data_IF_190541548678
#
_entry.id   IF_190541548678
#
_cell.length_a   1.000
_cell.length_b   1.000
_cell.length_c   1.000
_cell.angle_alpha   90.00
_cell.angle_beta   90.00
_cell.angle_gamma   90.00
#
_symmetry.space_group_name_H-M   'P 1'
#
loop_
_entity.id
_entity.type
_entity.pdbx_description
1 polymer ?
#
# COMPACT_ATOMS: atom_id res chain seq x y z
N UNK A 1 -11.93 -29.95 -38.72
CA UNK A 1 -12.49 -28.81 -37.97
C UNK A 1 -12.98 -29.43 -37.06
N UNK A 2 -12.88 -29.40 -35.95
CA UNK A 2 -13.53 -29.32 -34.50
C UNK A 2 -12.62 -28.84 -33.11
N UNK A 3 -13.52 -27.75 -33.39
CA UNK A 3 -13.11 -26.88 -32.39
C UNK A 3 -14.47 -25.77 -31.49
N UNK A 4 -15.27 -27.18 -31.26
CA UNK A 4 -16.66 -26.60 -30.49
C UNK A 4 -15.67 -26.63 -29.19
N UNK A 5 -15.16 -25.31 -28.63
CA UNK A 5 -15.36 -25.42 -26.98
C UNK A 5 -16.13 -25.72 -25.83
N UNK A 6 -16.00 -26.36 -25.61
CA UNK A 6 -17.92 -26.81 -24.36
C UNK A 6 -17.60 -26.33 -23.40
N UNK A 7 -18.55 -25.11 -23.58
CA UNK A 7 -18.42 -24.30 -22.43
C UNK A 7 -19.17 -24.67 -21.26
N UNK A 8 -19.78 -26.31 -21.52
CA UNK A 8 -20.06 -26.50 -19.45
C UNK A 8 -20.82 -27.66 -20.05
N UNK A 9 -20.12 -28.79 -18.81
CA UNK A 9 -20.44 -30.00 -18.92
C UNK A 9 -20.65 -30.25 -17.28
N UNK A 10 -21.69 -31.16 -16.82
CA UNK A 10 -21.83 -32.51 -16.33
C UNK A 10 -21.37 -33.76 -16.06
N UNK A 11 -20.48 -33.83 -14.79
CA UNK A 11 -20.02 -35.31 -14.75
C UNK A 11 -20.09 -35.73 -13.42
N UNK A 12 -20.94 -36.79 -13.32
CA UNK A 12 -21.07 -37.25 -11.70
C UNK A 12 -21.42 -36.47 -10.86
N UNK A 13 -22.63 -35.55 -11.47
CA UNK A 13 -23.09 -34.50 -10.41
C UNK A 13 -22.64 -33.00 -10.60
N UNK A 14 -21.68 -32.84 -10.75
CA UNK A 14 -20.24 -31.70 -10.87
C UNK A 14 -21.05 -30.76 -12.08
N UNK A 15 -21.41 -30.09 -12.35
CA UNK A 15 -21.25 -28.65 -13.53
C UNK A 15 -20.04 -28.53 -13.73
N UNK A 16 -19.30 -28.23 -14.43
CA UNK A 16 -18.10 -27.57 -15.23
C UNK A 16 -18.67 -26.58 -15.91
N UNK A 17 -18.32 -25.29 -15.31
CA UNK A 17 -18.47 -24.21 -16.39
C UNK A 17 -17.02 -23.59 -16.59
N UNK A 18 -16.52 -23.11 -18.51
CA UNK A 18 -15.47 -22.55 -18.70
C UNK A 18 -16.52 -20.90 -19.11
N UNK A 19 -15.57 -19.82 -17.62
CA UNK A 19 -15.64 -18.36 -17.86
C UNK A 19 -14.34 -17.72 -17.83
N UNK A 20 -14.03 -17.70 -19.83
CA UNK A 20 -13.13 -16.22 -19.57
C UNK A 20 -13.17 -15.31 -19.22
N UNK A 21 -12.71 -14.89 -18.14
CA UNK A 21 -12.61 -13.46 -17.30
C UNK A 21 -11.37 -12.82 -17.43
N UNK A 22 -11.15 -11.81 -18.36
CA UNK A 22 -10.07 -10.89 -18.33
C UNK A 22 -9.66 -10.02 -16.87
N UNK A 23 -8.13 -10.68 -16.32
CA UNK A 23 -7.51 -10.32 -15.18
C UNK A 23 -6.42 -9.67 -15.48
N UNK A 24 -5.54 -8.20 -15.54
CA UNK A 24 -4.75 -6.94 -15.25
C UNK A 24 -4.02 -7.81 -13.83
N UNK A 25 -2.82 -7.85 -14.30
CA UNK A 25 -1.91 -7.42 -13.01
C UNK A 25 -0.22 -6.44 -13.66
N UNK A 26 -0.06 -5.92 -12.29
CA UNK A 26 1.21 -4.91 -12.64
C UNK A 26 2.47 -5.59 -13.11
N UNK A 27 2.92 -5.82 -14.57
CA UNK A 27 4.41 -5.75 -15.13
C UNK A 27 5.16 -5.69 -13.07
N UNK A 28 6.28 -6.27 -12.65
CA UNK A 28 7.12 -5.63 -12.00
C UNK A 28 7.81 -4.91 -12.26
N UNK A 29 8.82 -4.97 -13.40
CA UNK A 29 9.45 -3.93 -14.19
C UNK A 29 9.29 -2.57 -14.35
N UNK A 30 7.89 -2.53 -14.42
CA UNK A 30 7.43 -1.52 -15.56
C UNK A 30 6.74 -0.75 -14.29
N UNK A 31 6.14 -1.07 -13.31
CA UNK A 31 5.89 -0.41 -12.25
C UNK A 31 5.37 0.84 -12.13
N UNK A 32 6.92 1.65 -12.49
CA UNK A 32 6.82 3.16 -12.30
C UNK A 32 6.14 3.77 -13.40
N UNK A 33 6.63 3.23 -14.67
CA UNK A 33 5.64 3.53 -16.22
C UNK A 33 4.05 3.30 -15.94
N UNK A 34 3.53 2.41 -15.29
CA UNK A 34 2.40 1.89 -14.72
C UNK A 34 1.92 3.12 -13.81
N UNK A 35 2.57 3.74 -12.76
CA UNK A 35 1.85 4.34 -11.65
C UNK A 35 2.20 5.88 -12.86
N UNK A 36 3.01 6.60 -13.36
CA UNK A 36 3.36 7.74 -14.27
C UNK A 36 1.86 7.34 -15.26
N UNK A 37 1.81 6.31 -16.10
CA UNK A 37 0.39 6.79 -16.80
C UNK A 37 -1.05 6.84 -15.99
N UNK A 38 -1.16 6.08 -15.07
CA UNK A 38 -2.46 5.90 -14.18
C UNK A 38 -2.59 7.45 -14.22
N UNK A 39 -0.96 8.31 -13.35
CA UNK A 39 -1.49 9.30 -12.82
C UNK A 39 -2.11 10.85 -14.38
N UNK A 40 -1.16 10.16 -15.20
CA UNK A 40 -1.35 11.11 -16.73
C UNK A 40 -2.72 10.96 -16.98
N UNK A 41 -3.48 9.69 -17.06
CA UNK A 41 -4.49 8.94 -17.47
C UNK A 41 -5.58 9.54 -16.29
N UNK A 42 -5.31 10.91 -14.82
CA UNK A 42 -6.70 10.65 -14.24
C UNK A 42 -7.07 9.60 -13.64
N UNK A 43 -5.93 8.56 -13.41
CA UNK A 43 -6.51 7.56 -12.51
C UNK A 43 -5.77 7.61 -11.13
N UNK A 44 -5.47 8.56 -10.78
CA UNK A 44 -4.22 8.12 -9.68
C UNK A 44 -5.01 8.10 -8.08
N UNK A 45 -6.16 7.69 -8.18
CA UNK A 45 -6.96 7.74 -6.91
C UNK A 45 -6.66 5.87 -6.99
N UNK A 46 -6.04 5.09 -8.25
CA UNK A 46 -5.99 3.50 -7.75
C UNK A 46 -4.68 3.68 -7.54
N UNK A 47 -3.77 4.45 -7.28
CA UNK A 47 -2.29 4.43 -6.94
C UNK A 47 -2.58 4.32 -5.07
N UNK A 48 -2.20 3.42 -4.13
CA UNK A 48 -2.11 3.53 -2.71
C UNK A 48 -0.62 3.97 -2.35
N UNK A 49 -0.40 5.14 -2.40
CA UNK A 49 1.30 5.64 -2.07
C UNK A 49 1.15 5.19 -0.22
N UNK A 50 1.50 4.02 0.34
CA UNK A 50 2.28 3.88 1.57
C UNK A 50 3.08 4.57 2.01
N UNK A 51 3.28 5.45 3.26
CA UNK A 51 4.13 5.99 3.73
C UNK A 51 4.56 5.20 4.81
N UNK A 52 5.80 4.65 5.46
CA UNK A 52 5.92 4.05 6.62
C UNK A 52 6.01 4.65 7.85
N UNK A 53 5.16 4.51 8.59
CA UNK A 53 4.62 5.61 9.85
C UNK A 53 6.06 5.75 10.75
N UNK A 54 7.06 4.61 10.81
CA UNK A 54 7.98 4.90 11.82
C UNK A 54 8.90 5.77 10.79
N UNK A 55 9.16 5.59 9.89
CA UNK A 55 9.69 6.47 8.86
C UNK A 55 9.75 8.37 8.73
N UNK A 56 7.84 8.35 8.30
CA UNK A 56 7.95 9.50 8.68
C UNK A 56 7.37 10.30 9.72
N UNK A 57 7.19 9.39 11.27
CA UNK A 57 7.45 9.91 12.51
C UNK A 57 9.20 10.54 13.00
N UNK A 58 10.05 9.55 12.61
CA UNK A 58 11.56 10.02 12.71
C UNK A 58 11.86 11.15 12.35
N UNK A 59 11.64 11.27 10.47
CA UNK A 59 11.87 12.53 9.28
C UNK A 59 10.92 13.88 10.52
N UNK A 60 9.63 13.83 10.52
CA UNK A 60 8.83 14.46 11.21
C UNK A 60 9.67 15.47 12.34
N UNK A 61 10.27 14.43 13.35
CA UNK A 61 11.00 14.39 14.72
C UNK A 61 12.55 15.72 14.31
N UNK A 62 13.26 15.19 12.85
CA UNK A 62 14.25 15.76 12.37
C UNK A 62 13.67 17.03 12.51
N UNK A 63 12.83 17.11 11.13
CA UNK A 63 12.16 18.45 10.46
C UNK A 63 12.18 19.58 12.04
N UNK A 64 11.31 19.06 13.07
CA UNK A 64 11.22 20.52 14.32
C UNK A 64 12.54 20.33 15.16
N UNK A 65 13.15 19.31 15.38
CA UNK A 65 14.77 19.83 15.56
C UNK A 65 15.13 20.85 14.90
N UNK A 66 15.26 20.60 13.54
CA UNK A 66 15.88 21.58 12.83
C UNK A 66 15.24 23.12 12.77
N UNK A 67 13.89 23.54 13.00
CA UNK A 67 12.76 24.29 13.20
C UNK A 67 12.75 24.54 14.26
N UNK A 68 13.83 25.35 15.34
CA UNK A 68 14.02 25.53 16.22
C UNK A 68 12.73 24.81 17.28
N UNK A 69 12.70 23.50 17.29
CA UNK A 69 11.15 22.59 17.95
C UNK A 69 10.01 22.96 17.88
N UNK A 70 9.82 23.83 16.29
CA UNK A 70 8.87 23.91 15.57
C UNK A 70 7.96 22.95 14.18
N UNK A 71 6.91 22.58 14.45
CA UNK A 71 6.37 21.74 13.50
C UNK A 71 6.73 23.34 11.75
N UNK A 72 6.94 22.53 11.04
CA UNK A 72 7.19 23.78 9.58
C UNK A 72 5.59 23.78 9.07
N UNK A 73 5.48 25.17 8.42
CA UNK A 73 3.99 25.00 7.63
C UNK A 73 3.70 23.97 7.00
N UNK A 74 4.22 23.81 5.65
CA UNK A 74 4.51 22.68 4.66
C UNK A 74 3.54 21.02 5.57
N UNK A 75 3.86 21.56 6.74
CA UNK A 75 3.60 20.16 7.16
C UNK A 75 2.54 19.97 8.35
N UNK A 76 1.94 21.01 8.42
CA UNK A 76 0.53 22.10 8.92
C UNK A 76 -0.23 21.21 8.61
N UNK A 77 -1.19 20.69 9.48
CA UNK A 77 -2.66 19.78 9.35
C UNK A 77 -2.73 18.97 8.60
N UNK A 78 -0.99 18.19 8.04
CA UNK A 78 -1.45 16.76 7.11
C UNK A 78 -0.49 15.73 8.12
N UNK A 79 0.02 16.27 9.36
CA UNK A 79 0.42 15.10 10.11
C UNK A 79 0.13 15.72 11.45
N UNK A 80 -0.37 14.61 12.47
CA UNK A 80 -0.95 14.26 13.58
C UNK A 80 0.32 13.91 14.66
N UNK A 81 0.48 14.95 15.40
CA UNK A 81 1.47 14.70 16.23
C UNK A 81 1.04 14.54 17.34
N UNK A 82 1.30 13.63 18.08
CA UNK A 82 1.16 13.26 19.60
C UNK A 82 2.25 12.31 19.85
N UNK A 83 2.05 12.69 21.99
CA UNK A 83 3.02 11.90 22.14
C UNK A 83 2.36 10.71 22.84
N UNK A 84 3.11 9.57 23.13
CA UNK A 84 3.10 7.99 23.57
C UNK A 84 4.15 7.95 24.56
N UNK A 85 3.24 8.06 25.67
CA UNK A 85 4.06 7.96 26.88
C UNK A 85 4.04 6.19 26.54
N UNK A 86 4.88 5.52 26.89
CA UNK A 86 5.07 3.82 27.12
C UNK A 86 6.06 3.87 28.13
N UNK A 87 5.65 2.78 29.34
CA UNK A 87 6.10 2.17 30.54
C UNK A 87 6.63 0.81 29.81
N UNK A 88 8.49 0.85 29.90
CA UNK A 88 8.79 -0.49 29.86
C UNK A 88 9.32 -1.47 30.63
N UNK A 89 8.98 -2.49 31.05
CA UNK A 89 9.23 -3.90 32.16
C UNK A 89 10.77 -4.43 31.29
N UNK A 90 12.07 -4.25 32.39
CA UNK A 90 12.51 -5.08 31.94
C UNK A 90 13.19 -5.72 32.95
N UNK A 91 13.48 -7.22 33.52
CA UNK A 91 14.22 -8.22 34.32
C UNK A 91 14.90 -7.43 35.09
N UNK A 92 15.24 -6.62 36.97
CA UNK A 92 16.42 -6.80 37.08
C UNK A 92 17.08 -7.82 37.03
N UNK A 93 18.34 -7.44 37.05
CA UNK A 93 19.41 -8.39 37.20
C UNK A 93 20.11 -8.04 38.77
N UNK A 94 19.87 -9.16 39.68
CA UNK A 94 19.95 -8.46 40.99
C UNK A 94 21.71 -8.94 41.24
N UNK A 95 22.34 -7.48 41.46
CA UNK A 95 23.89 -8.06 41.60
C UNK A 95 24.05 -9.00 43.06
#
# INVERSE_FOLDING_TARGET
MAESETQNFTRAGTMFCLTNTTRASAAAERKKELFDALRTGGFGDLIYETINANSLSAFVKEQIAENMNTLPDWLDGLVNLYEKATVGVRKATRN
#
